data_IF_183096652602
#
_entry.id   IF_183096652602
#
_cell.length_a   1.000
_cell.length_b   1.000
_cell.length_c   1.000
_cell.angle_alpha   90.00
_cell.angle_beta   90.00
_cell.angle_gamma   90.00
#
_symmetry.space_group_name_H-M   'P 1'
#
loop_
_entity.id
_entity.type
_entity.pdbx_description
1 polymer ?
#
# COMPACT_ATOMS: atom_id res chain seq x y z
N UNK A 1 -21.12 -6.89 -5.62
CA UNK A 1 -20.75 -7.92 -5.08
C UNK A 1 -19.81 -7.85 -4.32
N UNK A 2 -19.83 -7.89 -2.64
CA UNK A 2 -19.18 -8.01 -1.59
C UNK A 2 -18.36 -9.33 -0.81
N UNK A 3 -17.00 -10.10 -0.80
CA UNK A 3 -16.41 -11.09 -0.15
C UNK A 3 -15.98 -10.60 1.32
N UNK A 4 -16.55 -11.54 2.38
CA UNK A 4 -15.94 -11.44 3.29
C UNK A 4 -15.34 -12.56 4.19
N UNK A 5 -14.35 -12.09 5.18
CA UNK A 5 -13.93 -13.40 5.64
C UNK A 5 -12.55 -13.00 6.69
N UNK A 6 -11.30 -14.06 7.18
CA UNK A 6 -10.57 -13.86 7.77
C UNK A 6 -9.11 -14.08 7.11
N UNK A 7 -8.51 -13.72 7.48
CA UNK A 7 -7.24 -14.03 7.19
C UNK A 7 -6.74 -15.56 7.52
N UNK A 8 -6.91 -15.90 8.76
CA UNK A 8 -6.77 -17.19 8.92
C UNK A 8 -7.62 -18.35 8.25
N UNK A 9 -8.61 -18.03 7.59
CA UNK A 9 -9.60 -19.23 6.68
C UNK A 9 -8.57 -18.18 5.25
N UNK A 10 -8.59 -17.50 4.78
CA UNK A 10 -7.72 -16.95 3.44
C UNK A 10 -7.09 -15.90 3.46
N UNK A 11 -5.45 -16.01 3.51
CA UNK A 11 -4.21 -16.06 3.66
C UNK A 11 -4.39 -14.41 2.69
N UNK A 12 -3.71 -13.31 3.18
CA UNK A 12 -3.65 -12.30 2.17
C UNK A 12 -2.47 -12.99 0.50
N UNK A 13 -2.15 -13.36 0.67
CA UNK A 13 -1.35 -14.63 -0.99
C UNK A 13 -2.70 -14.83 -1.58
N UNK A 14 -3.53 -15.46 -0.85
CA UNK A 14 -4.34 -16.28 -1.79
C UNK A 14 -5.52 -15.05 -2.09
N UNK A 15 -5.77 -14.25 -1.39
CA UNK A 15 -6.25 -12.62 -1.54
C UNK A 15 -6.09 -12.09 -2.60
N UNK A 16 -4.55 -11.85 -2.96
CA UNK A 16 -3.72 -11.36 -3.62
C UNK A 16 -4.02 -12.30 -5.43
N UNK A 17 -3.70 -13.73 -5.29
CA UNK A 17 -4.24 -14.59 -6.36
C UNK A 17 -5.63 -14.80 -6.69
N UNK A 18 -6.48 -14.61 -5.75
CA UNK A 18 -8.26 -13.98 -6.34
C UNK A 18 -8.57 -12.81 -6.92
N UNK A 19 -7.80 -11.79 -6.75
CA UNK A 19 -7.66 -10.46 -7.22
C UNK A 19 -6.87 -10.47 -8.42
N UNK A 20 -5.82 -11.10 -8.64
CA UNK A 20 -5.35 -11.58 -10.14
C UNK A 20 -5.86 -12.26 -11.20
N UNK A 21 -6.22 -13.61 -10.79
CA UNK A 21 -6.62 -14.55 -11.72
C UNK A 21 -8.44 -14.18 -12.06
N UNK A 22 -8.54 -13.45 -11.20
CA UNK A 22 -10.27 -13.00 -11.32
C UNK A 22 -10.30 -11.52 -12.10
N UNK A 23 -9.14 -10.84 -12.40
CA UNK A 23 -9.45 -9.25 -12.95
C UNK A 23 -10.02 -8.38 -11.92
N UNK A 24 -10.03 -8.79 -11.03
CA UNK A 24 -11.09 -8.07 -10.47
C UNK A 24 -10.52 -6.35 -10.09
N UNK A 25 -12.25 -5.58 -10.04
CA UNK A 25 -11.86 -4.19 -9.58
C UNK A 25 -12.36 -4.30 -8.48
N UNK A 26 -12.26 -3.11 -7.44
CA UNK A 26 -12.45 -3.02 -6.79
C UNK A 26 -11.85 -2.68 -5.20
N UNK A 27 -11.89 -2.60 -3.68
CA UNK A 27 -11.04 -2.33 -3.10
C UNK A 27 -11.47 -3.43 -1.45
N UNK A 28 -10.18 -3.75 -1.39
CA UNK A 28 -9.49 -4.69 -0.37
C UNK A 28 -9.61 -3.80 1.09
N UNK A 29 -10.53 -3.88 1.61
CA UNK A 29 -9.85 -3.34 3.04
C UNK A 29 -9.83 -4.83 4.01
N UNK A 30 -8.69 -4.35 4.64
CA UNK A 30 -7.65 -5.37 5.86
C UNK A 30 -8.35 -4.33 6.98
N UNK A 31 -8.47 -4.91 8.17
CA UNK A 31 -8.84 -4.40 9.87
C UNK A 31 -8.37 -5.61 10.58
N UNK A 32 -7.39 -5.00 11.38
CA UNK A 32 -6.30 -6.24 12.38
C UNK A 32 -7.33 -6.33 13.40
N UNK A 33 -7.13 -7.72 13.88
CA UNK A 33 -8.26 -7.96 15.35
C UNK A 33 -7.10 -7.85 16.37
N UNK A 34 -6.01 -7.07 16.12
CA UNK A 34 -5.00 -6.88 17.65
C UNK A 34 -5.37 -6.73 19.02
N UNK A 35 -5.60 -7.52 19.63
CA UNK A 35 -6.00 -7.27 21.03
C UNK A 35 -5.54 -6.03 22.21
N UNK A 36 -4.68 -5.28 21.47
CA UNK A 36 -4.13 -4.29 22.48
C UNK A 36 -5.07 -3.10 22.29
N UNK A 37 -5.45 -2.65 23.41
CA UNK A 37 -5.80 -1.55 23.68
C UNK A 37 -6.36 -0.11 22.85
N UNK A 38 -6.58 -0.55 21.64
CA UNK A 38 -6.24 1.00 20.89
C UNK A 38 -8.00 0.94 20.37
N UNK A 39 -8.25 1.90 20.61
CA UNK A 39 -10.60 2.34 20.28
C UNK A 39 -10.46 2.28 19.39
N UNK A 40 -9.46 1.92 18.09
CA UNK A 40 -10.18 1.87 17.26
C UNK A 40 -8.67 0.89 16.10
N UNK A 41 -9.07 -0.35 15.83
CA UNK A 41 -7.93 -1.12 15.08
C UNK A 41 -7.76 -0.24 13.67
N UNK A 42 -6.87 -0.59 13.56
CA UNK A 42 -6.07 0.33 11.87
C UNK A 42 -6.97 -0.21 10.95
N UNK A 43 -7.10 0.17 10.21
CA UNK A 43 -8.10 -0.58 8.89
C UNK A 43 -6.92 0.08 7.21
N UNK A 44 -6.74 -0.56 6.88
CA UNK A 44 -6.01 -0.63 5.27
C UNK A 44 -6.79 -1.14 4.03
N UNK A 45 -6.59 -0.17 3.38
CA UNK A 45 -7.45 -0.06 1.73
C UNK A 45 -6.59 -0.11 0.54
N UNK A 46 -7.03 -1.15 0.50
CA UNK A 46 -6.24 -1.60 -1.47
C UNK A 46 -6.77 -1.71 -2.49
N UNK A 47 -6.73 -0.60 -3.51
CA UNK A 47 -7.35 -0.84 -4.88
C UNK A 47 -7.06 -1.61 -5.65
N UNK A 48 -7.35 -2.45 -6.53
CA UNK A 48 -7.34 -3.39 -7.41
C UNK A 48 -7.86 -2.67 -8.51
N UNK A 49 -7.59 -2.83 -9.90
CA UNK A 49 -8.53 -2.25 -10.68
C UNK A 49 -8.19 -3.86 -11.80
N UNK A 50 -9.02 -4.33 -12.56
CA UNK A 50 -8.57 -5.43 -13.73
C UNK A 50 -7.14 -5.86 -13.11
N UNK A 51 -7.44 -6.94 -11.94
CA UNK A 51 -6.13 -7.34 -11.27
C UNK A 51 -4.69 -7.24 -10.65
N UNK A 52 -4.52 -5.78 -10.95
CA UNK A 52 -3.52 -5.01 -10.74
C UNK A 52 -3.93 -4.04 -9.43
N UNK A 53 -2.70 -4.33 -8.81
CA UNK A 53 -3.03 -3.16 -7.47
C UNK A 53 -2.51 -1.61 -7.85
N UNK A 54 -3.43 -1.00 -7.64
CA UNK A 54 -3.53 0.71 -8.04
C UNK A 54 -2.77 1.74 -7.25
N UNK A 55 -3.71 1.64 -5.95
CA UNK A 55 -2.91 2.82 -4.77
C UNK A 55 -3.54 1.39 -3.45
N UNK A 56 -2.94 1.76 -2.68
CA UNK A 56 -2.96 1.57 -1.04
C UNK A 56 -2.96 2.58 -0.09
N UNK A 57 -3.56 3.20 1.06
CA UNK A 57 -4.17 4.30 2.24
C UNK A 57 -4.36 3.25 3.33
N UNK A 58 -4.23 4.35 4.34
CA UNK A 58 -4.44 3.72 5.69
C UNK A 58 -5.83 4.74 5.54
N UNK A 59 -6.44 6.08 5.09
CA UNK A 59 -7.59 6.72 4.99
C UNK A 59 -8.21 6.93 3.75
N UNK A 60 -9.30 7.25 3.88
CA UNK A 60 -10.57 7.92 2.81
C UNK A 60 -10.51 8.95 2.28
N UNK A 61 -9.70 9.65 3.23
CA UNK A 61 -9.70 11.65 2.74
C UNK A 61 -8.92 11.87 1.50
N UNK A 62 -8.44 10.64 0.44
CA UNK A 62 -7.67 11.14 -0.65
C UNK A 62 -6.72 12.53 -0.56
N UNK A 63 -6.09 11.91 1.03
CA UNK A 63 -4.79 12.93 1.14
C UNK A 63 -3.67 12.43 1.19
N UNK A 64 -3.59 10.96 0.90
CA UNK A 64 -2.69 10.14 1.12
C UNK A 64 -1.34 10.29 -0.01
N UNK A 65 -1.73 10.43 -1.16
CA UNK A 65 -0.51 10.59 -1.99
C UNK A 65 0.21 12.30 -2.21
N UNK A 66 -0.95 13.16 -2.50
CA UNK A 66 -0.66 14.67 -2.02
C UNK A 66 0.34 14.88 -0.86
N UNK A 67 -0.48 13.88 0.55
CA UNK A 67 1.09 14.29 1.78
C UNK A 67 2.21 13.91 1.18
N UNK A 68 2.22 12.58 0.60
CA UNK A 68 3.34 11.69 0.32
C UNK A 68 4.34 12.93 -0.25
N UNK A 69 3.98 13.23 -1.50
CA UNK A 69 4.43 15.06 -2.41
C UNK A 69 5.00 15.36 -1.92
N UNK A 70 4.05 16.08 -0.65
CA UNK A 70 4.81 17.44 0.25
C UNK A 70 5.87 17.10 1.13
N UNK A 71 5.54 16.06 1.88
CA UNK A 71 7.36 15.38 2.49
C UNK A 71 8.61 15.63 1.78
N UNK A 72 7.77 15.01 -0.02
CA UNK A 72 9.68 14.67 -0.31
C UNK A 72 10.15 16.12 -0.97
N UNK A 73 9.49 16.95 -0.40
CA UNK A 73 10.22 18.65 -1.40
C UNK A 73 10.38 18.60 -2.24
N UNK A 74 9.88 18.26 -3.37
CA UNK A 74 10.57 18.43 -4.71
C UNK A 74 9.66 19.06 -5.61
N UNK A 75 8.66 19.44 -4.62
CA UNK A 75 7.72 20.84 -5.36
C UNK A 75 7.18 21.91 -4.27
N UNK A 76 7.12 22.93 -4.55
CA UNK A 76 6.68 23.76 -3.62
C UNK A 76 4.97 23.58 -2.94
N UNK A 77 4.75 23.42 -1.55
CA UNK A 77 3.67 23.35 -1.24
C UNK A 77 2.27 23.70 -2.25
N UNK A 78 2.86 25.01 -2.37
CA UNK A 78 1.80 26.24 -2.99
C UNK A 78 0.89 25.63 -4.10
N UNK A 79 2.51 24.99 -5.14
CA UNK A 79 2.58 25.08 -6.47
C UNK A 79 1.26 23.34 -6.22
N UNK A 80 1.85 22.27 -5.28
CA UNK A 80 0.93 21.36 -4.96
C UNK A 80 -0.47 21.22 -4.80
N UNK A 81 -0.84 22.38 -4.06
CA UNK A 81 -2.20 22.49 -3.35
C UNK A 81 -2.69 23.49 -4.60
N UNK A 82 -2.45 24.66 -5.59
CA UNK A 82 -3.12 24.94 -6.16
C UNK A 82 -3.71 23.88 -7.41
N UNK A 83 -2.82 22.85 -8.08
CA UNK A 83 -3.05 21.84 -9.08
C UNK A 83 -3.85 20.60 -8.47
N UNK A 84 -3.52 20.97 -7.22
CA UNK A 84 -5.02 19.61 -6.20
C UNK A 84 -6.50 20.25 -6.11
N UNK A 85 -6.64 21.58 -5.94
CA UNK A 85 -7.38 22.24 -5.99
C UNK A 85 -8.38 22.42 -7.51
N UNK A 86 -7.52 22.43 -8.26
CA UNK A 86 -8.04 22.22 -10.00
C UNK A 86 -8.06 21.27 -10.76
N UNK A 87 -7.72 19.72 -9.92
CA UNK A 87 -7.36 18.76 -10.38
C UNK A 87 -8.93 18.09 -10.87
N UNK A 88 -8.77 17.37 -11.69
CA UNK A 88 -9.88 16.67 -12.53
C UNK A 88 -9.57 15.26 -12.58
N UNK A 89 -10.63 14.66 -11.54
CA UNK A 89 -11.30 13.81 -11.10
C UNK A 89 -11.24 12.44 -12.31
N UNK A 90 -11.04 12.53 -12.99
CA UNK A 90 -10.85 11.56 -14.21
C UNK A 90 -9.83 11.11 -14.92
N UNK A 91 -8.52 11.23 -14.02
CA UNK A 91 -7.53 10.56 -14.53
C UNK A 91 -6.49 10.61 -13.24
N UNK A 92 -5.78 9.67 -13.05
CA UNK A 92 -4.60 9.43 -11.70
C UNK A 92 -4.35 10.97 -11.35
N UNK A 93 -3.64 11.10 -10.47
CA UNK A 93 -3.44 12.56 -9.63
C UNK A 93 -1.31 12.52 -10.16
N UNK A 94 -1.02 11.43 -10.21
CA UNK A 94 0.19 11.18 -10.66
C UNK A 94 0.60 11.49 -11.54
N UNK A 95 0.17 10.90 -12.86
CA UNK A 95 -0.03 11.27 -14.60
C UNK A 95 -0.22 12.73 -14.39
N UNK A 96 -0.83 13.10 -14.18
CA UNK A 96 -1.44 14.56 -14.15
C UNK A 96 -0.20 15.65 -13.73
N UNK A 97 0.40 15.24 -12.50
CA UNK A 97 1.73 15.86 -12.54
C UNK A 97 2.90 15.70 -13.08
N UNK A 98 2.80 13.99 -13.92
CA UNK A 98 3.59 14.73 -14.69
C UNK A 98 3.89 15.07 -16.05
N UNK A 99 2.41 15.18 -16.55
CA UNK A 99 2.35 15.85 -17.62
C UNK A 99 2.54 17.47 -17.89
N UNK A 100 2.05 17.64 -16.47
CA UNK A 100 2.10 19.36 -16.10
C UNK A 100 3.53 19.82 -16.18
N UNK A 101 4.72 18.77 -16.15
CA UNK A 101 6.12 18.83 -15.39
C UNK A 101 6.69 18.60 -14.41
N UNK A 102 5.33 18.31 -13.37
CA UNK A 102 5.64 18.84 -12.39
C UNK A 102 6.87 17.49 -11.33
N UNK A 103 6.24 16.48 -11.53
CA UNK A 103 7.18 15.13 -11.45
C UNK A 103 7.47 14.33 -12.92
N UNK A 104 8.56 14.11 -12.11
CA UNK A 104 9.36 12.56 -12.95
C UNK A 104 8.94 11.38 -13.10
N UNK A 105 9.34 10.85 -14.34
CA UNK A 105 8.75 8.96 -13.99
C UNK A 105 9.32 8.44 -12.71
N UNK A 106 11.09 8.93 -12.78
CA UNK A 106 11.56 8.08 -11.35
C UNK A 106 10.91 8.49 -10.05
N UNK A 107 9.89 10.19 -9.68
CA UNK A 107 9.45 10.53 -8.72
C UNK A 107 8.23 9.90 -8.64
N UNK A 108 7.58 9.88 -9.57
CA UNK A 108 6.48 8.41 -9.57
C UNK A 108 6.99 7.46 -9.28
N UNK A 109 7.34 6.47 -9.71
CA UNK A 109 8.18 5.47 -9.31
C UNK A 109 8.51 5.37 -7.69
N UNK A 110 9.04 5.85 -7.05
CA UNK A 110 9.51 6.32 -6.04
C UNK A 110 8.00 6.33 -4.91
N UNK A 111 7.42 7.23 -5.40
CA UNK A 111 5.86 7.60 -4.69
C UNK A 111 5.41 6.21 -5.07
N UNK A 112 5.12 5.55 -5.38
CA UNK A 112 4.36 4.68 -6.02
C UNK A 112 4.85 3.03 -4.86
N UNK A 113 6.32 3.17 -4.86
CA UNK A 113 6.70 2.33 -3.67
C UNK A 113 6.72 2.24 -2.41
N UNK A 114 6.62 3.62 -2.06
CA UNK A 114 6.54 3.93 -0.71
C UNK A 114 4.50 4.33 -0.31
N UNK A 115 3.96 4.10 -1.39
CA UNK A 115 2.55 4.53 -0.86
C UNK A 115 1.91 3.20 -1.13
N UNK A 116 2.24 2.00 -2.10
CA UNK A 116 1.76 0.70 -2.58
C UNK A 116 2.63 -0.36 -1.99
N UNK A 117 3.83 -0.39 -2.32
CA UNK A 117 4.89 -1.80 -2.45
C UNK A 117 5.13 -1.81 -1.17
N UNK A 118 5.78 -0.88 -0.19
CA UNK A 118 6.03 -0.50 1.65
C UNK A 118 4.84 -0.98 2.15
N UNK A 119 3.55 -0.40 1.83
CA UNK A 119 2.39 -0.53 2.95
C UNK A 119 2.06 -1.86 2.80
N UNK A 120 1.79 -2.15 1.58
CA UNK A 120 0.93 -3.98 1.21
C UNK A 120 1.99 -4.47 1.71
N UNK A 121 3.58 -4.81 1.50
CA UNK A 121 4.78 -5.69 1.82
C UNK A 121 4.28 -5.59 3.76
N UNK A 122 4.06 -4.62 4.45
CA UNK A 122 3.86 -4.62 5.75
C UNK A 122 2.92 -5.35 6.40
N UNK A 123 1.70 -5.68 5.21
CA UNK A 123 0.34 -6.22 5.20
C UNK A 123 0.81 -8.37 5.51
N UNK A 124 1.70 -8.33 4.81
CA UNK A 124 2.11 -9.61 5.00
C UNK A 124 2.84 -10.15 6.52
N UNK A 125 2.85 -9.52 7.21
CA UNK A 125 2.95 -10.10 8.80
C UNK A 125 1.99 -10.19 9.69
N UNK A 126 0.82 -9.83 9.10
CA UNK A 126 -0.54 -9.86 9.99
C UNK A 126 -1.00 -11.12 9.74
N UNK A 127 -1.13 -12.00 11.26
CA UNK A 127 -1.26 -13.01 10.66
C UNK A 127 -2.97 -13.12 11.32
N UNK A 128 -3.62 -12.79 12.26
CA UNK A 128 -4.90 -12.07 12.35
C UNK A 128 -5.88 -10.86 11.42
N UNK A 129 -6.58 -10.78 11.23
CA UNK A 129 -7.72 -10.09 10.67
C UNK A 129 -8.39 -10.25 9.87
N UNK A 130 -9.51 -9.40 9.99
CA UNK A 130 -10.46 -9.53 9.23
C UNK A 130 -10.24 -8.61 7.55
N UNK A 131 -10.90 -9.58 6.50
CA UNK A 131 -10.86 -8.81 5.31
C UNK A 131 -12.92 -9.03 4.95
N UNK A 132 -12.88 -6.87 3.69
CA UNK A 132 -13.64 -7.08 2.91
C UNK A 132 -13.01 -7.12 1.89
N UNK A 133 -13.83 -7.23 0.52
CA UNK A 133 -13.55 -7.08 -0.94
C UNK A 133 -14.83 -6.66 -1.45
N UNK A 134 -15.13 -5.04 -1.48
CA UNK A 134 -16.07 -4.61 -1.88
C UNK A 134 -15.76 -4.26 -4.04
N UNK A 135 -16.80 -4.82 -4.46
CA UNK A 135 -16.48 -4.91 -6.08
C UNK A 135 -17.02 -3.68 -6.53
N UNK A 136 -16.79 -2.59 -7.85
CA UNK A 136 -18.02 -1.85 -8.14
C UNK A 136 -17.77 -0.27 -7.12
N UNK A 137 -16.77 -0.16 -6.27
CA UNK A 137 -16.27 1.21 -6.12
C UNK A 137 -15.34 1.88 -6.72
N UNK A 138 -15.56 3.23 -6.56
CA UNK A 138 -15.28 4.40 -7.27
C UNK A 138 -13.92 3.88 -6.73
N UNK A 139 -12.62 3.88 -8.27
CA UNK A 139 -11.19 4.07 -8.28
C UNK A 139 -10.89 5.49 -7.42
N UNK A 140 -9.96 5.44 -6.39
CA UNK A 140 -9.23 6.78 -5.94
C UNK A 140 -8.21 7.51 -6.90
N UNK A 141 -8.74 8.16 -7.93
CA UNK A 141 -7.76 9.08 -8.87
C UNK A 141 -7.30 9.67 -8.32
N UNK A 142 -7.53 10.52 -7.15
CA UNK A 142 -6.13 11.58 -6.05
C UNK A 142 -5.24 10.63 -5.64
N UNK A 143 -5.39 9.36 -5.10
CA UNK A 143 -4.69 8.39 -4.24
C UNK A 143 -3.55 7.86 -5.55
N UNK A 144 -4.12 7.75 -6.80
CA UNK A 144 -3.36 6.64 -8.06
C UNK A 144 -1.90 7.88 -8.19
N UNK A 145 -0.50 6.67 -8.39
CA UNK A 145 0.35 7.41 -9.19
C UNK A 145 0.31 7.37 -10.46
N UNK A 146 -0.75 6.46 -10.73
CA UNK A 146 -0.69 5.84 -12.39
C UNK A 146 -0.14 4.90 -12.53
N UNK A 147 1.06 4.44 -11.59
CA UNK A 147 1.31 3.11 -12.08
C UNK A 147 0.57 2.08 -11.25
N UNK A 148 1.08 0.60 -11.40
CA UNK A 148 -0.08 -0.60 -11.10
C UNK A 148 1.30 -2.02 -11.26
N UNK A 149 0.58 -2.55 -10.01
CA UNK A 149 1.46 -4.19 -10.28
C UNK A 149 0.05 -4.80 -10.56
N UNK A 150 0.31 -6.23 -10.97
CA UNK A 150 0.12 -7.72 -10.84
C UNK A 150 0.03 -7.94 -9.27
N UNK A 151 -1.86 -7.93 -8.98
CA UNK A 151 -1.65 -8.32 -7.41
C UNK A 151 -1.07 -9.30 -6.98
N UNK A 152 -0.44 -10.17 -7.97
CA UNK A 152 0.06 -12.00 -7.61
C UNK A 152 1.61 -11.40 -7.44
N UNK A 153 2.34 -10.62 -7.83
CA UNK A 153 3.32 -10.16 -7.96
C UNK A 153 3.86 -9.64 -6.50
N UNK A 154 2.90 -8.70 -5.58
CA UNK A 154 3.29 -8.21 -4.76
C UNK A 154 3.37 -9.60 -3.67
N UNK A 155 3.21 -10.65 -3.78
CA UNK A 155 3.22 -12.25 -2.84
C UNK A 155 4.80 -12.55 -2.72
N UNK A 156 5.13 -11.99 -3.93
CA UNK A 156 6.94 -12.16 -3.92
C UNK A 156 7.83 -11.37 -3.19
N UNK A 157 7.15 -10.05 -3.43
CA UNK A 157 8.06 -8.86 -2.74
C UNK A 157 7.57 -8.90 -0.95
N UNK A 158 6.54 -9.52 -0.80
CA UNK A 158 6.44 -9.92 0.74
C UNK A 158 6.88 -10.71 1.16
N UNK A 159 6.90 -12.12 0.79
CA UNK A 159 7.68 -13.04 0.71
C UNK A 159 9.32 -12.56 1.17
N UNK A 160 9.80 -12.01 0.14
CA UNK A 160 11.19 -11.60 0.38
C UNK A 160 11.61 -10.45 1.74
N UNK A 161 10.84 -9.48 1.49
CA UNK A 161 10.68 -8.48 3.16
C UNK A 161 11.32 -9.01 4.20
N UNK A 162 9.83 -10.54 4.41
CA UNK A 162 9.42 -11.05 5.56
C UNK A 162 10.91 -12.03 5.80
N UNK A 163 11.43 -12.84 4.73
CA UNK A 163 12.58 -13.55 4.94
C UNK A 163 13.79 -12.66 5.56
N UNK A 164 13.84 -11.34 4.60
CA UNK A 164 15.28 -10.55 4.99
C UNK A 164 15.22 -9.87 6.58
N UNK A 165 13.81 -9.78 7.24
CA UNK A 165 13.58 -9.32 8.46
C UNK A 165 13.82 -10.42 8.99
N UNK A 166 13.91 -11.84 8.87
CA UNK A 166 14.08 -13.17 9.84
C UNK A 166 15.54 -13.21 9.91
N UNK A 167 15.61 -13.41 8.69
CA UNK A 167 17.75 -12.94 8.49
C UNK A 167 18.27 -11.82 9.30
N UNK A 168 18.13 -10.90 9.57
CA UNK A 168 18.62 -9.43 9.77
C UNK A 168 18.36 -9.60 11.83
N UNK A 169 17.08 -10.49 12.34
CA UNK A 169 16.85 -10.73 13.70
C UNK A 169 17.78 -11.85 14.14
N UNK A 170 18.02 -13.18 13.00
CA UNK A 170 18.50 -13.88 13.66
C UNK A 170 20.21 -13.68 13.68
N UNK A 171 20.90 -12.66 12.66
CA UNK A 171 21.90 -12.25 13.00
C UNK A 171 22.22 -11.61 14.20
N UNK A 172 21.61 -10.65 14.46
CA UNK A 172 21.57 -10.00 15.88
C UNK A 172 21.61 -10.99 16.76
N UNK A 173 20.68 -11.99 17.25
CA UNK A 173 20.99 -13.24 18.54
C UNK A 173 22.15 -13.82 18.27
N UNK A 174 23.07 -13.28 17.18
CA UNK A 174 24.48 -14.16 17.41
C UNK A 174 25.56 -13.69 17.73
N UNK A 175 25.59 -12.44 17.77
CA UNK A 175 26.32 -11.48 18.20
C UNK A 175 27.32 -12.05 19.94
N UNK A 176 27.95 -12.93 19.94
CA UNK A 176 28.45 -13.06 21.55
C UNK A 176 28.75 -12.18 22.21
N UNK A 177 28.04 -11.76 23.29
CA UNK A 177 28.46 -10.91 24.46
C UNK A 177 30.27 -10.70 24.43
N UNK A 178 30.79 -9.63 24.80
CA UNK A 178 32.05 -9.94 25.07
C UNK A 178 32.54 -10.38 26.50
N UNK A 179 32.81 -11.31 26.62
CA UNK A 179 33.27 -12.06 27.80
C UNK A 179 34.15 -11.22 28.57
N UNK A 180 33.42 -10.07 29.81
CA UNK A 180 34.31 -9.55 30.56
C UNK A 180 35.94 -10.24 30.82
N UNK A 181 36.91 -9.30 30.30
CA UNK A 181 38.18 -9.52 31.04
C UNK A 181 38.01 -8.94 32.37
N UNK A 182 38.59 -9.54 33.54
CA UNK A 182 39.15 -9.34 34.76
C UNK A 182 40.22 -9.14 34.52
#
# INVERSE_FOLDING_TARGET
MSTTGLLTDFSLPELFQFIDKGHKTGVLRLRTLSEAQATMPPVYYIWAYQGRIVAAANRLDQQGLISLIKKRHWVSNQVVTKLFQFYPNDKPLGLCLKNQGVLQSEQLKDLFQVQVLQQVCALFQLKDGQFKFDQHVPIPMREMTGLSVPAVVLNQYGLIKVLSEKIENRCLDLIPHPVGVR
#
